data_IF_158170128840
#
_entry.id   IF_158170128840
#
_cell.length_a   1.000
_cell.length_b   1.000
_cell.length_c   1.000
_cell.angle_alpha   90.00
_cell.angle_beta   90.00
_cell.angle_gamma   90.00
#
_symmetry.space_group_name_H-M   'P 1'
#
loop_
_entity.id
_entity.type
_entity.pdbx_description
1 polymer ?
#
# COMPACT_ATOMS: atom_id res chain seq x y z
N UNK A 1 -15.35 13.53 26.36
CA UNK A 1 -15.83 11.83 26.12
C UNK A 1 -16.24 12.06 25.06
N UNK A 2 -17.52 12.75 24.45
CA UNK A 2 -18.38 12.14 23.13
C UNK A 2 -17.27 12.08 21.66
N UNK A 3 -16.94 12.61 21.92
CA UNK A 3 -15.75 12.98 20.22
C UNK A 3 -14.98 11.59 20.06
N UNK A 4 -14.00 11.53 21.87
CA UNK A 4 -13.27 10.16 21.34
C UNK A 4 -14.21 8.82 21.35
N UNK A 5 -15.31 8.74 21.86
CA UNK A 5 -15.93 7.37 21.90
C UNK A 5 -16.58 7.56 20.28
N UNK A 6 -16.96 8.60 19.68
CA UNK A 6 -17.20 8.91 18.24
C UNK A 6 -16.43 8.02 17.37
N UNK A 7 -14.80 8.47 17.44
CA UNK A 7 -13.93 8.33 16.74
C UNK A 7 -13.60 6.51 16.66
N UNK A 8 -13.86 6.33 18.00
CA UNK A 8 -13.33 4.92 18.09
C UNK A 8 -14.55 3.82 17.85
N UNK A 9 -15.84 4.37 17.82
CA UNK A 9 -17.05 3.51 17.15
C UNK A 9 -16.69 3.77 15.37
N UNK A 10 -16.32 4.55 14.95
CA UNK A 10 -15.59 4.66 13.42
C UNK A 10 -14.88 3.77 13.15
N UNK A 11 -13.95 4.05 13.64
CA UNK A 11 -12.40 2.97 13.77
C UNK A 11 -13.26 1.73 13.80
N UNK A 12 -13.63 1.16 14.91
CA UNK A 12 -14.28 -0.39 14.80
C UNK A 12 -15.09 -0.83 13.44
N UNK A 13 -15.88 0.34 13.16
CA UNK A 13 -16.97 0.21 11.96
C UNK A 13 -15.71 -0.05 10.80
N UNK A 14 -15.08 1.08 10.72
CA UNK A 14 -13.77 0.79 9.57
C UNK A 14 -13.07 -0.48 9.79
N UNK A 15 -12.57 -1.06 10.24
CA UNK A 15 -12.36 -2.31 10.43
C UNK A 15 -12.86 -3.25 10.04
N UNK A 16 -13.98 -3.25 10.95
CA UNK A 16 -15.64 -4.41 9.96
C UNK A 16 -16.00 -4.23 8.68
N UNK A 17 -15.89 -3.08 8.01
CA UNK A 17 -15.88 -3.00 6.90
C UNK A 17 -14.53 -3.79 6.09
N UNK A 18 -13.31 -3.21 6.28
CA UNK A 18 -12.24 -3.45 5.38
C UNK A 18 -11.52 -4.70 5.95
N UNK A 19 -11.67 -5.05 6.86
CA UNK A 19 -11.26 -6.20 7.27
C UNK A 19 -10.04 -5.87 7.77
N UNK A 20 -8.86 -7.22 8.35
CA UNK A 20 -7.41 -6.90 8.41
C UNK A 20 -6.47 -8.21 7.81
N UNK A 21 -5.91 -8.20 7.38
CA UNK A 21 -4.76 -9.09 6.41
C UNK A 21 -3.59 -8.70 6.80
N UNK A 22 -2.81 -9.46 7.65
CA UNK A 22 -1.65 -8.94 8.53
C UNK A 22 -0.24 -9.07 7.33
N UNK A 23 -0.83 -10.32 7.06
CA UNK A 23 0.51 -10.91 5.40
C UNK A 23 0.03 -10.68 4.20
N UNK A 24 -1.04 -9.64 3.60
CA UNK A 24 -1.14 -9.55 2.43
C UNK A 24 -0.54 -9.29 1.84
N UNK A 25 -0.41 -9.04 0.49
CA UNK A 25 0.07 -8.30 -0.25
C UNK A 25 1.89 -7.30 0.28
N UNK A 26 2.12 -6.13 0.07
CA UNK A 26 2.96 -5.67 0.46
C UNK A 26 3.68 -5.99 1.63
N UNK A 27 2.80 -6.65 2.55
CA UNK A 27 3.11 -7.32 3.90
C UNK A 27 4.38 -8.18 3.82
N UNK A 28 4.73 -8.82 2.07
CA UNK A 28 5.71 -9.52 2.16
C UNK A 28 7.17 -9.44 1.89
N UNK A 29 7.00 -7.42 1.49
CA UNK A 29 8.24 -7.05 1.88
C UNK A 29 8.64 -6.41 3.02
N UNK A 30 7.72 -5.60 4.08
CA UNK A 30 7.75 -4.96 5.04
C UNK A 30 8.26 -5.49 6.55
N UNK A 31 7.61 -6.95 6.44
CA UNK A 31 7.37 -8.27 7.74
C UNK A 31 8.54 -8.97 8.16
N UNK A 32 8.96 -9.42 6.91
CA UNK A 32 10.40 -9.78 6.55
C UNK A 32 11.56 -9.19 6.88
N UNK A 33 11.23 -7.53 6.69
CA UNK A 33 12.20 -6.39 7.19
C UNK A 33 12.29 -6.77 8.93
N UNK A 34 11.27 -6.39 9.52
CA UNK A 34 10.94 -6.66 10.58
C UNK A 34 11.49 -8.00 11.36
N UNK A 35 11.09 -8.95 11.22
CA UNK A 35 11.20 -10.42 11.16
C UNK A 35 12.69 -10.31 11.33
N UNK A 36 13.79 -10.31 10.22
CA UNK A 36 15.49 -10.27 10.35
C UNK A 36 15.25 -8.98 11.38
N UNK A 37 15.33 -8.25 11.57
CA UNK A 37 15.79 -6.81 12.95
C UNK A 37 15.35 -8.06 14.16
N UNK A 38 13.91 -8.26 14.42
CA UNK A 38 13.95 -9.26 15.42
C UNK A 38 14.97 -10.79 15.56
N UNK A 39 14.79 -11.41 14.57
CA UNK A 39 15.97 -12.06 14.32
C UNK A 39 16.96 -12.65 12.92
N UNK A 40 17.96 -12.28 13.25
CA UNK A 40 18.92 -11.41 12.27
C UNK A 40 19.41 -13.25 11.42
N UNK A 41 19.05 -13.95 12.18
CA UNK A 41 19.27 -15.76 11.54
C UNK A 41 18.20 -16.02 9.97
N UNK A 42 16.81 -15.39 10.89
CA UNK A 42 15.95 -15.76 9.05
C UNK A 42 16.30 -15.23 7.68
N UNK A 43 15.90 -15.63 7.01
CA UNK A 43 16.01 -15.33 5.68
C UNK A 43 17.26 -15.65 5.05
N UNK A 44 18.21 -15.91 5.45
CA UNK A 44 20.07 -16.45 5.22
C UNK A 44 19.89 -15.81 3.21
N UNK A 45 18.92 -16.56 2.39
CA UNK A 45 18.87 -16.53 0.91
C UNK A 45 18.27 -15.30 0.59
N UNK A 46 18.20 -14.37 -0.70
CA UNK A 46 17.56 -13.81 -0.90
C UNK A 46 16.83 -12.62 -0.07
N UNK A 47 17.58 -12.29 1.01
CA UNK A 47 16.98 -10.86 1.67
C UNK A 47 16.82 -9.57 1.05
N UNK A 48 17.74 -10.15 0.02
CA UNK A 48 17.64 -8.50 -0.89
C UNK A 48 16.70 -8.23 -1.51
N UNK A 49 15.59 -9.04 -1.63
CA UNK A 49 14.61 -8.60 -2.30
C UNK A 49 13.25 -7.92 -1.50
N UNK A 50 13.25 -7.93 -0.26
CA UNK A 50 12.97 -7.39 0.76
C UNK A 50 13.57 -6.07 1.60
N UNK A 51 14.87 -6.44 1.33
CA UNK A 51 15.74 -5.99 2.58
C UNK A 51 15.99 -4.30 1.82
N UNK A 52 16.25 -3.99 0.34
CA UNK A 52 16.32 -2.78 -0.09
C UNK A 52 15.36 -1.80 0.11
N UNK A 53 14.43 -2.55 0.21
CA UNK A 53 12.85 -1.46 0.50
C UNK A 53 12.64 -1.29 2.07
N UNK A 54 13.05 -2.24 2.73
CA UNK A 54 12.69 -2.17 4.59
C UNK A 54 13.51 -1.89 4.70
N UNK A 55 15.35 -1.57 4.78
CA UNK A 55 16.37 -1.12 4.68
C UNK A 55 16.64 0.75 4.45
N UNK A 56 16.04 1.28 3.53
CA UNK A 56 15.82 2.82 3.38
C UNK A 56 14.37 3.14 3.96
N UNK A 57 13.66 2.77 5.46
CA UNK A 57 12.74 3.40 6.05
C UNK A 57 13.06 2.73 7.30
N UNK A 58 12.18 4.37 8.30
CA UNK A 58 12.25 3.91 9.50
C UNK A 58 11.25 2.61 9.74
N UNK A 59 10.06 2.07 9.40
CA UNK A 59 9.06 1.23 9.45
C UNK A 59 9.73 -0.08 10.33
N UNK A 60 10.76 -0.99 9.50
CA UNK A 60 11.15 -2.23 10.68
C UNK A 60 11.34 -1.93 11.73
N UNK A 61 12.26 -0.89 11.70
CA UNK A 61 13.30 -0.81 13.32
C UNK A 61 11.87 -0.05 13.74
N UNK A 62 10.87 0.67 13.72
CA UNK A 62 9.56 0.92 14.88
C UNK A 62 9.17 -0.30 14.99
N UNK A 63 8.87 -0.66 14.15
CA UNK A 63 7.87 -2.35 14.58
C UNK A 63 8.72 -2.81 15.66
N UNK A 64 9.93 -3.07 14.93
CA UNK A 64 10.77 -4.22 15.76
C UNK A 64 10.74 -3.79 17.16
N UNK A 65 11.44 -2.49 17.65
CA UNK A 65 11.43 -1.52 18.63
C UNK A 65 10.39 -1.93 19.81
N UNK A 66 9.17 -1.26 19.07
CA UNK A 66 7.89 -1.76 19.58
C UNK A 66 7.33 -3.30 20.16
N UNK A 67 7.46 -4.05 19.05
CA UNK A 67 7.75 -5.17 19.70
C UNK A 67 8.98 -5.41 20.90
N UNK A 68 9.88 -5.61 21.06
CA UNK A 68 10.74 -5.31 21.66
C UNK A 68 10.77 -4.81 23.22
N UNK A 69 10.25 -3.48 23.43
CA UNK A 69 9.33 -2.62 24.22
C UNK A 69 8.17 -3.32 25.20
N UNK A 70 7.40 -3.49 24.12
CA UNK A 70 6.23 -4.09 24.52
C UNK A 70 6.00 -5.58 25.26
N UNK A 71 7.10 -6.41 24.54
CA UNK A 71 7.15 -7.76 24.81
C UNK A 71 6.14 -8.33 24.52
N UNK A 72 5.42 -7.94 23.39
CA UNK A 72 4.11 -8.32 22.99
C UNK A 72 4.64 -9.24 21.40
N UNK A 73 4.15 -10.35 20.99
CA UNK A 73 4.34 -10.86 19.48
C UNK A 73 3.79 -10.41 18.66
N UNK A 74 4.87 -10.31 17.23
CA UNK A 74 4.78 -9.60 16.37
C UNK A 74 3.60 -9.27 16.05
N UNK A 75 2.49 -10.32 16.01
CA UNK A 75 1.17 -10.37 15.30
C UNK A 75 0.14 -8.99 16.81
N UNK A 76 0.25 -8.79 17.44
CA UNK A 76 -0.22 -8.42 18.40
C UNK A 76 -0.01 -6.78 18.21
N UNK A 77 1.60 -6.72 17.80
CA UNK A 77 2.00 -5.49 17.63
C UNK A 77 1.84 -4.47 16.45
N UNK A 78 1.70 -5.74 15.19
CA UNK A 78 0.98 -4.95 13.74
C UNK A 78 0.20 -4.78 14.10
N UNK A 79 -0.91 -5.50 14.37
CA UNK A 79 -2.66 -5.26 15.03
C UNK A 79 -2.59 -3.96 15.33
N UNK A 80 -2.52 -3.72 16.67
CA UNK A 80 -2.23 -2.47 17.91
C UNK A 80 -1.98 -0.97 16.88
N UNK A 81 -0.91 -1.28 16.49
CA UNK A 81 -0.45 -0.44 15.26
C UNK A 81 -1.11 -0.22 14.14
N UNK A 82 -1.58 -0.97 13.37
CA UNK A 82 -3.04 -1.06 12.32
C UNK A 82 -3.60 -0.28 13.12
N UNK A 83 -4.79 -0.44 14.49
CA UNK A 83 -5.80 0.37 15.10
C UNK A 83 -5.27 1.71 14.81
N UNK A 84 -3.90 1.76 15.64
CA UNK A 84 -3.13 2.75 16.16
C UNK A 84 -3.28 4.29 14.66
N UNK A 85 -2.68 3.62 13.55
CA UNK A 85 -2.45 4.03 12.09
C UNK A 85 -4.12 4.76 11.79
N UNK A 86 -5.46 3.73 11.81
CA UNK A 86 -6.55 4.27 11.63
C UNK A 86 -7.05 5.34 12.20
N UNK A 87 -6.56 5.25 13.99
CA UNK A 87 -7.49 6.44 14.90
C UNK A 87 -6.38 7.40 13.80
N UNK A 88 -5.20 7.68 13.84
CA UNK A 88 -4.59 8.84 13.44
C UNK A 88 -4.91 9.13 12.38
N UNK A 89 -5.03 8.40 11.09
CA UNK A 89 -5.82 8.94 9.94
C UNK A 89 -7.28 9.06 9.63
N UNK A 90 -7.72 8.89 10.97
CA UNK A 90 -9.37 9.23 11.11
C UNK A 90 -8.94 10.75 11.88
N UNK A 91 -7.77 11.01 12.65
CA UNK A 91 -8.10 11.72 13.88
C UNK A 91 -7.18 12.96 12.72
N UNK A 92 -6.38 12.93 11.60
CA UNK A 92 -5.85 13.71 10.54
C UNK A 92 -6.86 13.98 9.96
N UNK A 93 -7.66 13.34 9.33
CA UNK A 93 -9.57 14.09 8.42
C UNK A 93 -10.01 14.48 9.38
N UNK A 94 -10.08 14.19 10.68
CA UNK A 94 -10.87 15.40 11.27
C UNK A 94 -10.29 16.91 11.50
N UNK A 95 -9.09 16.63 12.00
CA UNK A 95 -8.39 17.59 12.03
C UNK A 95 -8.33 18.75 10.31
N UNK A 96 -7.65 17.97 9.65
CA UNK A 96 -8.01 18.94 8.50
C UNK A 96 -9.83 19.40 7.89
N UNK A 97 -10.24 18.63 8.13
CA UNK A 97 -11.87 18.70 7.95
C UNK A 97 -12.36 20.29 8.72
N UNK A 98 -11.95 19.88 10.08
CA UNK A 98 -12.08 21.22 11.40
C UNK A 98 -11.42 22.47 10.38
N UNK A 99 -10.17 22.56 9.51
CA UNK A 99 -9.90 23.65 9.09
C UNK A 99 -10.41 23.94 7.73
N UNK A 100 -11.01 23.33 7.07
CA UNK A 100 -12.16 23.32 5.77
C UNK A 100 -12.97 24.01 6.22
N UNK A 101 -14.05 23.94 7.09
CA UNK A 101 -15.33 24.14 6.99
C UNK A 101 -15.64 24.54 8.95
N UNK A 102 -16.33 24.64 8.89
CA UNK A 102 -17.32 24.96 10.26
C UNK A 102 -18.16 24.40 10.84
N UNK A 103 -18.90 23.92 10.44
CA UNK A 103 -19.77 22.78 10.10
C UNK A 103 -19.77 21.69 11.17
N UNK A 104 -19.79 21.32 12.00
CA UNK A 104 -19.20 20.19 13.27
C UNK A 104 -20.29 18.56 12.01
N UNK A 105 -20.85 18.92 11.53
CA UNK A 105 -21.45 17.79 10.27
C UNK A 105 -20.43 17.63 9.49
N UNK A 106 -19.94 18.55 8.81
CA UNK A 106 -19.11 18.49 7.92
C UNK A 106 -17.58 17.42 8.26
N UNK A 107 -17.20 17.98 9.37
CA UNK A 107 -16.42 17.25 9.84
C UNK A 107 -16.73 15.76 10.24
N UNK A 108 -17.98 15.40 10.81
CA UNK A 108 -18.21 14.23 10.87
C UNK A 108 -18.48 13.44 10.01
N UNK A 109 -19.07 14.14 8.68
CA UNK A 109 -19.83 13.22 7.01
C UNK A 109 -17.96 12.92 6.56
N UNK A 110 -16.65 14.09 6.67
CA UNK A 110 -15.35 13.76 6.23
C UNK A 110 -14.64 12.44 6.93
N UNK A 111 -15.04 12.38 8.10
CA UNK A 111 -14.83 10.96 9.16
C UNK A 111 -15.24 9.90 8.61
N UNK A 112 -16.71 9.85 8.46
CA UNK A 112 -17.45 8.62 7.95
C UNK A 112 -16.94 8.54 6.69
N UNK A 113 -17.22 9.55 5.65
CA UNK A 113 -17.20 9.07 4.44
C UNK A 113 -15.37 8.21 4.16
N UNK A 114 -14.21 9.14 5.08
CA UNK A 114 -13.43 8.20 4.96
C UNK A 114 -13.10 6.98 5.41
N UNK A 115 -13.84 6.79 6.86
CA UNK A 115 -13.89 5.52 7.00
C UNK A 115 -14.53 4.50 6.57
N UNK A 116 -15.17 4.82 5.57
CA UNK A 116 -16.34 4.21 4.39
C UNK A 116 -15.41 3.88 3.26
N UNK A 117 -14.23 4.27 3.19
CA UNK A 117 -13.44 4.24 2.11
C UNK A 117 -12.52 3.94 1.41
N UNK A 118 -11.73 3.44 2.95
CA UNK A 118 -10.34 3.14 2.89
C UNK A 118 -9.91 2.68 1.63
N UNK A 119 -9.76 1.35 1.32
CA UNK A 119 -9.79 0.22 0.38
C UNK A 119 -10.38 0.70 -0.85
N UNK A 120 -10.59 2.00 -0.95
CA UNK A 120 -10.84 2.68 -2.22
C UNK A 120 -9.34 2.08 -3.26
N UNK A 121 -9.47 2.02 -4.76
CA UNK A 121 -8.39 1.96 -5.31
C UNK A 121 -8.56 3.49 -5.77
N UNK A 122 -6.97 3.41 -6.12
CA UNK A 122 -6.68 5.23 -6.27
C UNK A 122 -6.52 4.69 -7.73
N UNK A 123 -7.59 4.84 -8.99
CA UNK A 123 -7.41 5.05 -10.01
C UNK A 123 -6.44 3.92 -10.82
N UNK A 124 -5.42 3.74 -11.12
CA UNK A 124 -4.58 2.38 -11.95
C UNK A 124 -3.33 2.47 -11.27
N UNK A 125 -3.02 3.25 -10.22
CA UNK A 125 -1.68 3.31 -9.07
C UNK A 125 -1.66 2.20 -8.06
N UNK A 126 -2.49 1.32 -8.43
CA UNK A 126 -2.07 -0.01 -7.72
C UNK A 126 -2.23 0.45 -6.33
N UNK A 127 -2.55 1.66 -5.59
CA UNK A 127 -2.77 2.35 -4.20
C UNK A 127 -4.05 1.95 -3.90
N UNK A 128 -4.45 1.80 -2.46
CA UNK A 128 -6.02 2.01 -1.94
C UNK A 128 -5.99 3.73 -0.95
N UNK A 129 -6.93 4.22 -0.29
CA UNK A 129 -6.70 5.67 0.47
C UNK A 129 -5.91 5.05 1.49
N UNK A 130 -6.20 3.89 1.86
CA UNK A 130 -5.37 3.07 3.45
C UNK A 130 -5.73 1.64 3.36
N UNK A 131 -4.50 0.82 3.33
CA UNK A 131 -4.45 -0.49 3.40
C UNK A 131 -5.25 -1.65 4.54
N UNK A 132 -5.57 -2.26 4.11
CA UNK A 132 -6.15 -3.25 5.24
C UNK A 132 -5.06 -4.35 6.04
N UNK A 133 -3.89 -3.61 5.78
CA UNK A 133 -2.61 -4.34 6.26
C UNK A 133 -1.51 -3.40 7.03
N UNK A 134 -0.99 -3.56 7.73
CA UNK A 134 -0.11 -2.44 8.69
C UNK A 134 1.19 -2.51 7.39
N UNK A 135 1.41 -1.11 6.90
CA UNK A 135 2.58 -1.04 5.98
C UNK A 135 3.39 0.52 6.09
N UNK A 136 4.10 1.10 5.77
CA UNK A 136 4.73 2.82 5.86
C UNK A 136 3.57 3.56 5.13
N UNK A 137 3.08 3.03 3.84
CA UNK A 137 2.45 3.95 3.34
C UNK A 137 1.10 4.55 4.55
N UNK A 138 0.44 3.93 4.95
CA UNK A 138 -0.34 4.20 5.84
C UNK A 138 -0.19 4.56 7.26
N UNK A 139 1.29 4.67 7.72
CA UNK A 139 1.39 5.92 8.40
C UNK A 139 2.49 7.25 7.75
N UNK A 140 2.42 7.14 6.40
CA UNK A 140 2.53 8.45 6.15
C UNK A 140 1.56 9.23 5.30
N UNK A 141 0.69 8.61 5.29
CA UNK A 141 -0.80 8.88 4.84
C UNK A 141 -1.08 9.77 6.15
N UNK A 142 -1.70 9.62 7.21
CA UNK A 142 -2.05 10.56 8.01
C UNK A 142 -0.91 11.51 8.56
N UNK A 143 0.46 11.29 8.41
CA UNK A 143 1.33 12.55 8.72
C UNK A 143 1.28 13.70 7.60
N UNK A 144 0.86 12.99 6.50
CA UNK A 144 0.24 14.00 5.24
C UNK A 144 -0.45 14.66 5.52
N UNK A 145 -1.73 14.09 5.75
CA UNK A 145 -2.78 15.19 6.23
C UNK A 145 -2.49 15.70 7.48
N UNK A 146 -2.20 15.46 8.15
CA UNK A 146 -1.99 16.29 9.61
C UNK A 146 -0.73 17.21 9.11
N UNK A 147 -0.16 17.73 8.12
CA UNK A 147 1.34 18.76 7.43
C UNK A 147 0.04 19.37 6.75
N UNK A 148 -0.98 19.10 5.77
CA UNK A 148 -1.50 19.67 5.05
C UNK A 148 -2.51 20.57 6.38
N UNK A 149 -2.84 19.70 6.90
CA UNK A 149 -3.75 20.63 7.82
C UNK A 149 -3.01 21.84 8.83
N UNK A 150 -1.96 21.78 9.12
CA UNK A 150 -1.22 22.61 10.23
C UNK A 150 -0.33 23.76 8.99
N UNK A 151 -0.34 23.31 7.39
CA UNK A 151 0.08 24.48 6.78
C UNK A 151 -0.90 25.57 6.66
N UNK A 152 -2.19 25.27 6.69
CA UNK A 152 -3.68 25.91 6.44
C UNK A 152 -3.52 26.81 7.21
N UNK A 153 -3.18 26.14 8.77
CA UNK A 153 -3.35 26.69 10.46
C UNK A 153 -1.64 27.83 10.42
N UNK A 154 -1.08 27.93 9.39
CA UNK A 154 0.10 28.75 9.57
C UNK A 154 1.29 28.26 10.60
N UNK A 155 1.05 26.81 11.01
CA UNK A 155 1.70 25.92 11.48
C UNK A 155 3.11 25.19 11.19
N UNK A 156 3.45 26.22 10.65
CA UNK A 156 4.51 25.97 9.51
C UNK A 156 5.53 24.64 10.46
N UNK A 157 6.10 24.54 11.54
CA UNK A 157 6.99 24.09 12.67
C UNK A 157 6.50 22.34 12.75
N UNK A 158 4.94 22.51 13.16
CA UNK A 158 4.49 21.07 13.26
C UNK A 158 3.96 20.51 12.30
N UNK A 159 4.03 21.42 11.03
CA UNK A 159 3.72 21.02 9.52
C UNK A 159 5.47 20.37 9.21
N UNK A 160 6.01 20.45 9.31
CA UNK A 160 7.58 20.31 9.38
C UNK A 160 7.76 18.26 9.94
N UNK A 161 7.59 18.98 10.91
CA UNK A 161 7.65 17.48 11.72
C UNK A 161 6.80 16.48 11.27
N UNK A 162 5.64 16.70 11.00
CA UNK A 162 4.58 15.58 10.13
C UNK A 162 5.61 15.30 9.15
N UNK A 163 5.99 15.85 8.38
CA UNK A 163 6.98 15.92 6.88
C UNK A 163 8.41 15.14 7.16
N UNK A 164 9.01 15.41 8.33
CA UNK A 164 9.61 14.80 8.57
C UNK A 164 9.65 13.29 8.77
N UNK A 165 8.66 13.25 10.11
CA UNK A 165 7.82 11.82 10.18
C UNK A 165 7.39 10.79 8.48
N UNK A 166 6.53 11.27 8.19
CA UNK A 166 6.18 10.96 7.10
C UNK A 166 7.72 10.11 5.83
N UNK A 167 8.94 11.68 5.71
CA UNK A 167 9.64 11.34 4.89
C UNK A 167 10.65 9.77 5.59
N UNK A 168 10.61 9.84 6.65
CA UNK A 168 11.48 8.86 7.38
C UNK A 168 11.03 7.47 7.24
N UNK A 169 10.06 7.45 7.32
CA UNK A 169 8.81 6.10 6.83
C UNK A 169 8.36 6.05 5.55
N UNK A 170 8.43 6.37 4.54
CA UNK A 170 8.32 6.41 3.40
C UNK A 170 8.46 7.54 2.32
N UNK A 171 9.56 7.74 2.13
CA UNK A 171 10.38 8.67 1.57
C UNK A 171 9.20 8.95 -0.08
N UNK A 172 8.89 8.46 -1.20
CA UNK A 172 8.47 8.48 -1.97
C UNK A 172 6.62 8.89 -2.07
N UNK A 173 6.32 8.13 -1.31
CA UNK A 173 5.02 9.29 -0.62
C UNK A 173 4.81 10.20 0.05
N UNK A 174 6.15 10.64 1.03
CA UNK A 174 6.14 11.64 1.48
C UNK A 174 6.32 13.10 0.91
N UNK A 175 6.90 12.41 -0.70
CA UNK A 175 8.13 13.60 -1.41
C UNK A 175 6.64 14.21 -1.96
N UNK A 176 5.31 13.31 -2.36
CA UNK A 176 4.31 14.53 -2.48
C UNK A 176 3.29 14.98 -1.87
N UNK A 177 3.62 14.92 -0.81
CA UNK A 177 3.03 15.52 0.92
C UNK A 177 3.78 16.86 0.84
N UNK A 178 4.94 16.85 0.58
CA UNK A 178 6.08 17.94 0.83
C UNK A 178 6.00 18.53 -0.49
N UNK A 179 5.81 18.10 -1.57
CA UNK A 179 5.38 19.15 -2.41
C UNK A 179 4.41 19.72 -2.73
N UNK A 180 3.16 19.04 -1.63
CA UNK A 180 1.90 20.05 -2.05
C UNK A 180 1.69 20.48 -1.05
N UNK A 181 2.55 20.41 0.04
CA UNK A 181 2.61 21.48 1.44
C UNK A 181 3.28 22.96 0.90
N UNK A 182 4.49 22.52 0.44
CA UNK A 182 5.69 23.87 -0.22
C UNK A 182 4.41 24.37 -1.27
N UNK A 183 3.69 23.82 -2.02
CA UNK A 183 2.99 24.28 -3.49
C UNK A 183 1.59 25.17 -2.82
N UNK A 184 1.07 24.95 -1.61
CA UNK A 184 0.08 25.70 -0.75
C UNK A 184 0.49 26.83 0.02
N UNK A 185 1.47 26.81 0.36
CA UNK A 185 2.65 28.15 1.29
C UNK A 185 3.25 28.79 -0.14
N UNK A 186 3.38 28.55 -1.02
CA UNK A 186 3.77 29.47 -2.04
C UNK A 186 2.43 29.93 -2.69
N UNK A 187 1.21 29.30 -3.09
CA UNK A 187 0.01 30.06 -3.68
C UNK A 187 -0.57 30.77 -2.09
N UNK A 188 -0.40 30.78 -1.17
CA UNK A 188 -0.78 31.34 0.00
C UNK A 188 -0.22 32.91 0.17
N UNK A 189 1.14 32.86 -0.42
CA UNK A 189 2.09 33.72 0.07
C UNK A 189 2.04 34.77 -1.65
N UNK A 190 2.56 33.90 -2.76
CA UNK A 190 2.21 34.52 -4.08
C UNK A 190 1.67 34.07 -5.22
N UNK A 191 0.32 34.50 -4.96
CA UNK A 191 -0.64 34.32 -5.78
C UNK A 191 -0.23 34.72 -7.20
N UNK A 192 0.59 33.42 -7.95
CA UNK A 192 0.74 33.56 -9.17
C UNK A 192 0.14 33.55 -10.91
N UNK A 193 0.81 34.66 -11.72
CA UNK A 193 -0.14 34.94 -12.50
C UNK A 193 -0.27 34.10 -13.69
N UNK A 194 0.98 33.24 -13.57
CA UNK A 194 1.57 31.62 -14.25
C UNK A 194 1.76 30.77 -13.08
N UNK A 195 1.30 29.41 -13.32
CA UNK A 195 1.50 28.66 -12.85
C UNK A 195 2.81 27.55 -13.34
N UNK A 196 4.13 28.59 -13.12
CA UNK A 196 5.53 27.56 -13.38
C UNK A 196 5.62 26.53 -11.90
N UNK A 197 6.15 25.57 -12.03
CA UNK A 197 6.10 24.52 -10.84
C UNK A 197 7.69 24.10 -11.35
N UNK A 198 8.67 23.77 -10.70
CA UNK A 198 9.98 23.27 -10.74
C UNK A 198 9.73 21.77 -9.97
N UNK A 199 9.54 20.70 -10.05
CA UNK A 199 9.39 19.50 -10.15
C UNK A 199 11.24 18.87 -9.19
N UNK A 200 10.86 19.39 -7.82
CA UNK A 200 12.35 18.74 -7.28
C UNK A 200 11.89 16.81 -7.38
N UNK A 201 12.27 16.59 -8.21
CA UNK A 201 12.43 14.43 -7.84
C UNK A 201 13.74 14.21 -6.98
N UNK A 202 13.29 14.25 -5.82
CA UNK A 202 14.15 13.58 -4.60
C UNK A 202 14.73 12.01 -4.58
N UNK A 203 14.64 11.35 -5.93
CA UNK A 203 15.49 10.18 -6.23
C UNK A 203 16.66 10.14 -7.37
N UNK A 204 17.90 9.60 -7.15
CA UNK A 204 18.85 9.20 -8.25
C UNK A 204 18.48 9.14 -9.61
N UNK A 205 18.48 10.60 -10.28
CA UNK A 205 18.08 10.52 -11.35
C UNK A 205 19.66 10.00 -12.10
N UNK A 206 19.61 8.60 -12.35
CA UNK A 206 20.78 8.01 -12.94
C UNK A 206 19.80 8.25 -14.71
N UNK A 207 20.53 8.49 -15.53
CA UNK A 207 19.90 8.09 -16.84
C UNK A 207 20.70 7.15 -17.49
N UNK A 208 21.27 6.36 -16.61
CA UNK A 208 22.33 4.96 -17.25
C UNK A 208 20.69 4.05 -17.79
N UNK A 209 21.39 3.37 -18.50
CA UNK A 209 20.39 2.50 -18.78
C UNK A 209 20.41 1.21 -18.14
N UNK A 210 19.08 0.74 -17.23
CA UNK A 210 19.34 -0.19 -16.33
C UNK A 210 19.57 -1.70 -17.06
N UNK A 211 19.90 -2.83 -16.22
CA UNK A 211 20.59 -3.78 -16.98
C UNK A 211 19.18 -4.07 -18.03
N UNK A 212 19.82 -5.12 -18.98
CA UNK A 212 19.15 -6.16 -20.10
C UNK A 212 17.64 -6.36 -19.31
N UNK A 213 17.99 -7.23 -18.24
CA UNK A 213 17.01 -8.21 -17.27
C UNK A 213 15.59 -7.13 -16.66
N UNK A 214 15.86 -5.92 -16.72
CA UNK A 214 15.05 -5.06 -16.11
C UNK A 214 13.52 -4.84 -17.03
N UNK A 215 14.10 -5.04 -18.18
CA UNK A 215 13.24 -4.79 -19.14
C UNK A 215 11.90 -5.71 -18.99
N UNK A 216 12.05 -7.08 -18.63
CA UNK A 216 11.42 -8.10 -18.07
C UNK A 216 10.75 -7.63 -17.40
N UNK A 217 11.50 -6.95 -16.06
CA UNK A 217 10.54 -6.54 -14.79
C UNK A 217 9.50 -5.61 -15.35
N UNK A 218 9.80 -4.52 -15.62
CA UNK A 218 8.86 -3.67 -16.56
C UNK A 218 7.91 -3.85 -17.63
N UNK A 219 8.08 -4.63 -18.14
CA UNK A 219 6.92 -4.91 -18.74
C UNK A 219 6.17 -6.05 -17.92
N UNK A 220 6.09 -6.19 -16.78
CA UNK A 220 5.15 -6.70 -15.80
C UNK A 220 4.82 -5.84 -14.70
N UNK A 221 4.83 -4.29 -15.37
CA UNK A 221 4.85 -3.30 -13.58
C UNK A 221 3.63 -2.58 -14.50
N UNK A 222 2.20 -2.89 -14.90
CA UNK A 222 1.41 -2.10 -15.64
C UNK A 222 0.95 -0.38 -14.98
N UNK A 223 1.25 -0.80 -13.83
CA UNK A 223 0.66 0.47 -13.20
C UNK A 223 1.79 1.77 -12.67
N UNK A 224 2.95 1.19 -13.99
CA UNK A 224 4.08 2.11 -14.24
C UNK A 224 3.71 2.83 -15.46
N UNK A 225 2.66 2.70 -16.03
CA UNK A 225 2.90 2.87 -18.07
C UNK A 225 1.47 3.45 -18.10
N UNK A 226 1.35 4.49 -17.75
CA UNK A 226 -0.26 4.97 -18.04
C UNK A 226 -0.47 4.80 -19.37
N UNK A 227 0.15 4.05 -20.63
CA UNK A 227 -1.19 3.70 -21.58
C UNK A 227 -1.27 2.57 -21.54
N UNK A 228 -1.08 1.51 -20.71
CA UNK A 228 -1.67 0.09 -19.86
C UNK A 228 -2.76 0.59 -19.26
N UNK A 229 -3.21 1.93 -18.86
CA UNK A 229 -4.06 2.02 -18.12
C UNK A 229 -5.69 1.44 -18.51
N UNK A 230 -6.50 1.19 -17.90
CA UNK A 230 -7.93 1.12 -18.68
C UNK A 230 -8.71 2.16 -18.42
N UNK A 231 -9.57 2.20 -19.37
CA UNK A 231 -10.82 3.65 -19.33
C UNK A 231 -11.23 3.67 -18.28
N UNK A 232 -11.66 2.71 -17.12
CA UNK A 232 -11.81 3.15 -15.78
C UNK A 232 -10.66 3.78 -15.28
N UNK A 233 -9.51 3.92 -15.29
CA UNK A 233 -8.49 4.15 -14.38
C UNK A 233 -8.14 5.35 -14.72
N UNK A 234 -8.55 5.87 -16.42
CA UNK A 234 -8.67 7.10 -16.78
C UNK A 234 -9.38 7.92 -16.49
N UNK A 235 -10.50 7.47 -16.08
CA UNK A 235 -11.90 8.57 -15.29
C UNK A 235 -11.41 8.86 -13.64
N UNK A 236 -10.42 7.79 -13.38
CA UNK A 236 -9.98 8.07 -11.96
C UNK A 236 -8.45 9.37 -11.83
N UNK A 237 -8.48 9.75 -13.07
CA UNK A 237 -7.45 10.55 -13.18
C UNK A 237 -8.05 11.87 -13.57
N UNK A 238 -9.10 12.07 -14.17
CA UNK A 238 -10.24 13.09 -14.96
C UNK A 238 -11.19 13.52 -13.99
N UNK A 239 -11.76 12.73 -13.02
CA UNK A 239 -12.93 13.05 -12.32
C UNK A 239 -12.14 13.95 -10.95
N UNK A 240 -11.08 13.36 -10.20
CA UNK A 240 -10.61 14.36 -9.39
C UNK A 240 -10.33 15.72 -9.89
N UNK A 241 -10.19 15.93 -11.26
CA UNK A 241 -9.34 17.58 -11.31
C UNK A 241 -10.90 18.00 -11.61
N UNK A 242 -11.89 17.66 -12.52
CA UNK A 242 -13.17 18.30 -12.67
C UNK A 242 -13.84 18.70 -11.43
N UNK A 243 -14.08 17.82 -10.16
CA UNK A 243 -14.37 17.58 -8.78
C UNK A 243 -13.74 18.89 -8.22
N UNK A 244 -12.61 18.85 -8.12
CA UNK A 244 -11.72 20.18 -7.37
C UNK A 244 -12.32 21.49 -8.09
N UNK A 245 -12.02 21.37 -9.31
CA UNK A 245 -12.40 22.86 -10.24
C UNK A 245 -13.97 23.07 -9.87
N UNK A 246 -14.79 22.07 -9.76
CA UNK A 246 -15.94 22.27 -9.03
C UNK A 246 -16.11 22.86 -7.76
N UNK A 247 -15.73 22.04 -6.87
CA UNK A 247 -15.19 22.67 -5.85
C UNK A 247 -14.92 23.73 -5.45
N UNK A 248 -13.85 24.33 -6.19
CA UNK A 248 -13.05 25.58 -6.05
C UNK A 248 -14.16 26.73 -6.43
N UNK A 249 -15.08 26.52 -7.30
CA UNK A 249 -15.96 27.43 -7.76
C UNK A 249 -17.21 27.62 -6.95
N UNK A 250 -17.63 26.34 -5.92
CA UNK A 250 -18.67 26.51 -5.45
C UNK A 250 -17.43 27.29 -3.73
N UNK A 251 -16.55 27.08 -3.42
CA UNK A 251 -16.00 27.60 -1.93
C UNK A 251 -15.82 28.77 -2.12
N UNK A 252 -15.47 29.64 -3.31
CA UNK A 252 -15.04 30.68 -4.04
C UNK A 252 -16.70 31.59 -3.88
N UNK A 253 -17.63 31.03 -3.98
CA UNK A 253 -19.06 31.41 -4.06
C UNK A 253 -19.07 31.77 -2.80
N UNK A 254 -18.81 30.60 -1.98
CA UNK A 254 -19.84 30.61 -0.75
C UNK A 254 -18.13 31.23 0.26
N UNK A 255 -17.03 31.47 -0.33
CA UNK A 255 -16.41 32.45 0.63
C UNK A 255 -15.75 31.49 1.44
N UNK A 256 -15.45 30.09 1.32
CA UNK A 256 -14.72 29.28 1.92
C UNK A 256 -13.12 28.81 1.59
N UNK A 257 -12.32 30.27 2.17
CA UNK A 257 -10.83 30.04 1.70
C UNK A 257 -10.04 28.93 1.67
N UNK A 258 -10.30 28.32 2.77
CA UNK A 258 -8.89 27.01 2.51
C UNK A 258 -9.82 26.26 1.87
N UNK A 259 -10.43 25.70 1.70
CA UNK A 259 -11.56 24.55 0.80
C UNK A 259 -11.36 24.93 -0.54
N UNK A 260 -11.20 26.34 -0.93
CA UNK A 260 -10.76 26.99 -2.30
C UNK A 260 -9.56 27.11 -2.90
N UNK A 261 -8.65 27.24 -1.33
CA UNK A 261 -7.07 27.12 -1.98
C UNK A 261 -6.49 25.86 -2.52
N UNK A 262 -7.03 24.49 -1.44
CA UNK A 262 -6.58 23.61 -1.49
C UNK A 262 -7.20 22.68 -3.18
N UNK A 263 -8.39 22.71 -3.42
CA UNK A 263 -8.92 22.86 -4.55
C UNK A 263 -8.46 23.47 -5.76
N UNK A 264 -8.06 24.33 -6.13
CA UNK A 264 -7.50 25.38 -6.79
C UNK A 264 -5.92 24.75 -6.71
N UNK A 265 -5.47 24.06 -5.81
CA UNK A 265 -4.10 23.93 -5.79
C UNK A 265 -4.16 22.41 -6.37
N UNK A 266 -4.59 21.45 -5.88
CA UNK A 266 -4.62 20.25 -6.56
C UNK A 266 -4.60 20.03 -7.94
N UNK A 267 -5.37 21.00 -8.93
CA UNK A 267 -5.90 20.54 -10.22
C UNK A 267 -4.48 20.78 -10.90
N UNK A 268 -3.64 21.97 -10.90
CA UNK A 268 -2.17 22.05 -11.52
C UNK A 268 -0.95 21.00 -10.88
N UNK A 269 -1.19 20.25 -9.66
CA UNK A 269 -0.75 19.38 -9.68
C UNK A 269 -0.83 17.87 -9.79
N UNK A 270 -2.34 17.65 -10.25
CA UNK A 270 -2.24 16.55 -10.62
C UNK A 270 -2.29 16.35 -12.31
N UNK A 271 -2.40 18.01 -12.81
CA UNK A 271 -2.07 17.94 -14.30
C UNK A 271 -0.52 17.98 -14.76
N UNK A 272 0.33 18.27 -13.41
CA UNK A 272 1.65 18.18 -13.55
C UNK A 272 1.88 16.99 -13.48
N UNK A 273 1.85 16.24 -13.01
CA UNK A 273 1.97 14.62 -12.23
C UNK A 273 1.57 13.99 -13.90
N UNK A 274 0.55 14.25 -13.99
CA UNK A 274 -0.05 13.43 -15.58
C UNK A 274 1.12 13.81 -16.42
N UNK A 275 1.61 14.72 -17.24
CA UNK A 275 2.14 15.28 -17.69
C UNK A 275 4.01 14.38 -17.83
N UNK A 276 4.19 14.55 -16.25
CA UNK A 276 5.49 13.77 -15.68
C UNK A 276 5.21 12.33 -16.34
N UNK A 277 3.90 11.71 -16.06
CA UNK A 277 3.95 10.33 -16.25
C UNK A 277 4.29 9.90 -17.39
N UNK A 278 3.35 10.81 -18.27
CA UNK A 278 3.49 10.71 -20.29
C UNK A 278 4.92 10.71 -20.04
N UNK A 279 5.57 11.71 -19.83
CA UNK A 279 7.07 11.94 -19.62
C UNK A 279 8.07 11.17 -19.58
N UNK A 280 7.85 10.46 -18.04
CA UNK A 280 9.10 9.10 -17.72
C UNK A 280 8.30 7.90 -18.34
N UNK A 281 7.03 7.60 -18.67
CA UNK A 281 6.78 6.09 -18.90
C UNK A 281 6.59 5.92 -20.43
N UNK A 282 6.12 6.42 -21.08
CA UNK A 282 6.05 6.47 -22.87
C UNK A 282 7.89 6.52 -23.59
N UNK A 283 8.67 7.29 -23.20
CA UNK A 283 9.78 6.88 -23.82
C UNK A 283 10.69 5.59 -23.38
N UNK A 284 11.09 5.01 -24.21
CA UNK A 284 11.88 3.74 -23.93
C UNK A 284 13.19 4.18 -23.34
N UNK A 285 13.37 5.61 -23.23
CA UNK A 285 14.73 5.90 -22.70
C UNK A 285 14.89 6.43 -21.86
N UNK A 286 13.58 6.25 -20.63
CA UNK A 286 13.68 6.93 -19.60
C UNK A 286 12.36 5.67 -18.84
N UNK A 287 12.80 4.35 -19.20
CA UNK A 287 12.23 2.84 -18.52
C UNK A 287 12.28 2.85 -17.08
N UNK A 288 13.94 3.19 -16.85
CA UNK A 288 14.04 3.03 -14.99
C UNK A 288 13.45 4.15 -14.13
N UNK A 289 13.41 5.48 -14.78
CA UNK A 289 12.67 6.60 -14.49
C UNK A 289 11.36 6.27 -13.96
N UNK A 290 10.46 5.73 -14.53
CA UNK A 290 9.20 5.13 -14.56
C UNK A 290 8.60 4.57 -13.02
N UNK A 291 9.65 4.23 -12.54
CA UNK A 291 9.76 4.09 -10.68
C UNK A 291 9.56 4.86 -10.05
N UNK A 292 9.41 6.09 -10.31
CA UNK A 292 9.17 7.65 -9.54
C UNK A 292 7.70 7.82 -9.30
N UNK A 293 6.90 6.99 -10.38
CA UNK A 293 5.47 7.11 -10.39
C UNK A 293 4.53 8.40 -10.16
N UNK A 294 4.50 9.43 -11.06
CA UNK A 294 4.57 10.66 -10.13
C UNK A 294 2.89 10.86 -9.83
N UNK A 295 1.72 9.52 -11.10
CA UNK A 295 0.91 10.04 -10.67
C UNK A 295 0.54 9.07 -8.99
N UNK A 296 1.21 8.85 -8.21
CA UNK A 296 0.90 8.47 -6.63
C UNK A 296 1.01 9.47 -5.88
N UNK A 297 0.68 10.64 -7.19
CA UNK A 297 0.39 11.77 -5.92
C UNK A 297 -0.78 11.87 -6.21
N UNK A 298 -1.81 11.26 -6.96
CA UNK A 298 -3.13 10.95 -6.48
C UNK A 298 -3.91 9.85 -5.67
N UNK A 299 -3.03 9.73 -4.60
CA UNK A 299 -3.17 9.43 -3.01
C UNK A 299 -3.70 10.13 -1.66
N UNK A 300 -3.16 11.52 -2.22
CA UNK A 300 -3.26 12.26 -1.52
C UNK A 300 -4.28 12.97 -2.12
N UNK A 301 -4.44 13.37 -3.52
CA UNK A 301 -5.96 13.89 -4.32
C UNK A 301 -6.93 13.02 -4.09
N UNK A 302 -7.29 11.81 -3.85
CA UNK A 302 -8.39 10.95 -3.40
C UNK A 302 -8.56 11.50 -1.81
N UNK A 303 -7.81 11.39 -1.04
CA UNK A 303 -7.80 11.93 0.26
C UNK A 303 -8.78 12.76 0.35
N UNK A 304 -7.50 14.19 0.03
CA UNK A 304 -8.67 15.63 0.03
C UNK A 304 -9.84 15.50 -0.52
N UNK A 305 -10.01 15.21 -1.68
CA UNK A 305 -11.33 15.04 -2.81
C UNK A 305 -12.66 14.22 -1.71
N UNK A 306 -11.65 13.20 -1.04
CA UNK A 306 -13.15 12.72 0.09
C UNK A 306 -13.31 13.51 0.82
N UNK A 307 -12.30 14.19 1.57
CA UNK A 307 -12.48 15.12 2.76
C UNK A 307 -13.49 16.53 2.14
N UNK A 308 -12.98 17.26 0.99
CA UNK A 308 -13.47 17.97 0.94
C UNK A 308 -15.31 17.76 0.42
N UNK A 309 -15.20 16.88 -0.42
CA UNK A 309 -16.75 16.30 -1.15
C UNK A 309 -17.87 15.78 0.14
N UNK A 310 -17.56 15.18 1.01
CA UNK A 310 -17.75 14.80 2.15
C UNK A 310 -18.24 15.52 3.34
N UNK A 311 -17.17 16.59 3.26
CA UNK A 311 -17.46 18.13 3.90
C UNK A 311 -18.68 18.75 3.57
N UNK A 312 -18.59 18.76 1.94
CA UNK A 312 -19.91 19.40 1.26
C UNK A 312 -21.51 18.14 1.37
N UNK A 313 -21.40 17.61 1.52
CA UNK A 313 -22.48 16.87 1.64
C UNK A 313 -22.85 16.78 2.93
N UNK A 314 -22.27 16.99 4.12
CA UNK A 314 -22.35 16.78 5.31
C UNK A 314 -23.07 18.27 5.45
N UNK A 315 -22.61 19.40 4.95
CA UNK A 315 -23.12 21.23 5.32
C UNK A 315 -24.46 20.97 4.44
N UNK A 316 -24.29 20.70 2.97
CA UNK A 316 -25.61 21.15 2.13
C UNK A 316 -26.01 19.98 2.14
N UNK A 317 -25.80 18.41 2.15
CA UNK A 317 -27.23 17.02 2.00
C UNK A 317 -27.14 16.86 3.15
N UNK A 318 -26.91 16.12 3.97
CA UNK A 318 -27.10 15.67 4.88
C UNK A 318 -28.04 15.97 6.01
N UNK A 319 -26.90 17.25 6.32
CA UNK A 319 -27.67 18.47 7.48
C UNK A 319 -28.17 17.59 9.02
N UNK A 320 -29.18 17.40 9.43
CA UNK A 320 -30.00 16.97 10.28
C UNK A 320 -30.85 15.70 10.23
N UNK A 321 -30.82 15.84 8.92
CA UNK A 321 -31.67 14.15 8.73
C UNK A 321 -30.62 12.77 8.87
N UNK A 322 -30.76 12.30 9.92
CA UNK A 322 -30.22 10.98 10.26
C UNK A 322 -30.69 9.81 8.85
N UNK A 323 -31.45 9.71 8.25
CA UNK A 323 -31.52 8.89 7.27
C UNK A 323 -30.71 9.22 5.97
N UNK A 324 -30.78 10.47 5.62
CA UNK A 324 -29.58 10.89 4.94
C UNK A 324 -28.12 10.29 4.73
N UNK A 325 -27.81 10.23 5.99
CA UNK A 325 -26.90 9.96 6.74
C UNK A 325 -26.30 8.04 6.38
N UNK A 326 -27.45 7.15 6.22
CA UNK A 326 -27.84 5.72 6.92
C UNK A 326 -27.56 5.39 4.84
N UNK A 327 -28.41 6.36 4.02
CA UNK A 327 -28.79 5.90 2.72
C UNK A 327 -27.60 6.30 1.74
N UNK A 328 -27.10 6.96 2.41
CA UNK A 328 -25.12 7.24 2.01
C UNK A 328 -24.53 6.47 2.22
N UNK A 329 -24.13 6.07 3.67
CA UNK A 329 -22.93 5.43 4.31
C UNK A 329 -22.71 3.73 4.63
N UNK A 330 -24.16 3.54 4.59
CA UNK A 330 -24.63 2.09 4.66
C UNK A 330 -24.01 1.52 3.20
N UNK A 331 -25.04 1.92 1.73
CA UNK A 331 -24.34 1.20 1.00
C UNK A 331 -22.99 1.21 0.59
N UNK A 332 -22.38 2.03 0.81
CA UNK A 332 -20.68 2.48 0.31
C UNK A 332 -20.07 1.53 1.56
N UNK A 333 -20.77 1.31 2.55
CA UNK A 333 -19.66 0.29 3.60
C UNK A 333 -20.05 -1.46 3.50
N UNK A 334 -21.18 -1.77 2.72
CA UNK A 334 -21.50 -2.79 2.73
C UNK A 334 -21.18 -3.27 1.09
N UNK A 335 -21.04 -1.92 0.07
CA UNK A 335 -20.31 -2.19 -1.00
C UNK A 335 -18.39 -2.94 -1.01
N UNK A 336 -18.02 -1.50 0.02
CA UNK A 336 -16.92 -2.01 0.54
C UNK A 336 -16.47 -3.39 1.24
N UNK A 337 -17.10 -3.51 2.33
CA UNK A 337 -17.08 -4.71 2.39
C UNK A 337 -17.44 -6.10 1.73
N UNK A 338 -18.63 -6.03 0.97
CA UNK A 338 -18.68 -6.89 -0.42
C UNK A 338 -17.14 -6.82 -1.08
N UNK A 339 -16.53 -5.83 -1.53
CA UNK A 339 -15.20 -6.07 -2.30
C UNK A 339 -13.91 -6.22 -1.53
N UNK A 340 -14.03 -6.53 -0.54
CA UNK A 340 -13.34 -7.13 0.85
C UNK A 340 -13.35 -8.31 0.85
N UNK A 341 -14.49 -8.72 0.92
CA UNK A 341 -14.41 -10.70 0.82
C UNK A 341 -14.90 -10.60 -0.64
N UNK A 342 -14.98 -10.19 -1.75
CA UNK A 342 -14.56 -10.90 -3.05
C UNK A 342 -12.73 -10.91 -3.26
N UNK A 343 -11.96 -9.82 -2.52
CA UNK A 343 -10.61 -9.52 -2.36
C UNK A 343 -10.28 -10.93 -1.51
N UNK A 344 -10.72 -11.15 -0.35
CA UNK A 344 -9.94 -12.42 0.20
C UNK A 344 -10.92 -13.27 0.43
N UNK A 345 -11.32 -14.47 -0.41
CA UNK A 345 -12.83 -15.40 -0.16
C UNK A 345 -12.29 -16.38 0.42
N UNK A 346 -10.81 -16.81 0.43
CA UNK A 346 -10.44 -17.91 1.14
C UNK A 346 -9.51 -17.78 2.99
N UNK A 347 -9.34 -16.57 2.97
CA UNK A 347 -8.96 -16.12 4.45
C UNK A 347 -10.15 -15.49 5.09
N UNK A 348 -9.70 -15.04 6.10
CA UNK A 348 -10.70 -14.27 7.39
C UNK A 348 -10.84 -13.24 7.52
N UNK A 349 -12.44 -12.98 7.18
CA UNK A 349 -12.39 -11.42 6.93
C UNK A 349 -11.40 -10.52 8.18
N UNK A 350 -11.33 -10.79 9.14
CA UNK A 350 -10.26 -10.47 10.16
C UNK A 350 -9.29 -11.46 10.83
N UNK A 351 -8.40 -11.41 10.45
CA UNK A 351 -7.50 -12.62 10.51
C UNK A 351 -6.62 -12.06 11.94
N UNK A 352 -7.49 -12.25 12.93
CA UNK A 352 -7.20 -11.74 14.20
C UNK A 352 -5.89 -12.56 14.69
N UNK A 353 -4.87 -11.48 15.72
CA UNK A 353 -3.06 -12.30 16.41
C UNK A 353 -3.78 -13.33 17.26
N UNK A 354 -2.69 -14.33 16.94
CA UNK A 354 -2.95 -15.70 17.38
C UNK A 354 -4.03 -16.72 16.63
N UNK A 355 -4.98 -16.32 15.99
CA UNK A 355 -5.74 -17.68 15.27
C UNK A 355 -5.47 -17.94 14.20
N UNK A 356 -6.02 -19.37 14.54
CA UNK A 356 -5.34 -20.20 13.22
C UNK A 356 -6.23 -19.82 11.89
N UNK A 357 -5.03 -19.68 10.40
CA UNK A 357 -5.62 -18.98 9.63
C UNK A 357 -6.42 -20.25 8.70
N UNK A 358 -7.78 -19.57 8.28
CA UNK A 358 -8.66 -20.21 7.65
C UNK A 358 -7.75 -20.67 6.09
N UNK A 359 -7.43 -19.75 5.62
CA UNK A 359 -6.68 -20.27 4.24
C UNK A 359 -6.04 -21.76 4.21
N UNK A 360 -6.12 -22.16 3.56
CA UNK A 360 -5.12 -23.53 3.51
C UNK A 360 -3.76 -23.18 2.84
N UNK A 361 -3.25 -22.27 2.54
CA UNK A 361 -2.16 -21.69 1.84
C UNK A 361 -1.47 -21.23 3.11
N UNK A 362 -2.05 -20.09 3.56
CA UNK A 362 -1.20 -20.14 5.33
C UNK A 362 -1.71 -21.06 6.23
N UNK A 363 -2.34 -21.84 6.10
CA UNK A 363 -1.67 -22.80 7.00
C UNK A 363 -0.91 -23.46 6.68
N UNK A 364 -0.49 -23.62 5.46
CA UNK A 364 0.64 -24.09 5.46
C UNK A 364 1.69 -23.62 5.77
N UNK A 365 1.80 -22.22 5.36
CA UNK A 365 3.08 -21.34 5.79
C UNK A 365 2.98 -21.36 7.18
N UNK A 366 2.45 -21.21 7.81
CA UNK A 366 2.03 -21.24 9.08
C UNK A 366 2.91 -22.99 9.74
N UNK A 367 2.41 -23.88 9.21
CA UNK A 367 2.89 -25.54 9.25
C UNK A 367 4.58 -25.51 9.22
N UNK A 368 4.88 -24.63 7.89
CA UNK A 368 6.25 -24.38 7.64
C UNK A 368 7.07 -23.59 8.53
N UNK A 369 6.58 -22.72 9.08
CA UNK A 369 7.12 -21.73 10.29
C UNK A 369 7.74 -22.91 11.55
N UNK A 370 6.52 -23.56 11.74
CA UNK A 370 7.25 -24.16 12.69
C UNK A 370 7.97 -25.96 12.77
N UNK A 371 7.61 -26.26 11.52
CA UNK A 371 7.91 -27.24 11.50
C UNK A 371 9.33 -28.01 10.10
N UNK A 372 10.07 -26.25 9.63
CA UNK A 372 11.28 -26.88 8.96
C UNK A 372 12.54 -26.02 9.83
N UNK A 373 13.17 -26.03 9.12
CA UNK A 373 14.86 -25.54 9.94
C UNK A 373 15.18 -23.98 9.06
N UNK A 374 15.30 -23.24 9.94
CA UNK A 374 15.50 -21.47 9.80
C UNK A 374 15.92 -21.04 8.74
N UNK A 375 17.06 -21.77 8.70
CA UNK A 375 17.79 -21.76 7.28
C UNK A 375 17.28 -22.48 5.81
N UNK A 376 15.95 -23.10 5.83
CA UNK A 376 15.82 -24.14 4.68
C UNK A 376 15.23 -23.08 3.67
N UNK A 377 15.60 -23.17 2.29
CA UNK A 377 15.39 -22.55 1.10
C UNK A 377 14.18 -23.28 0.42
N UNK A 378 13.30 -22.34 -0.05
CA UNK A 378 11.52 -23.33 -0.41
C UNK A 378 12.11 -22.73 -2.00
N UNK A 379 11.19 -23.57 -2.90
CA UNK A 379 10.64 -23.16 -4.06
C UNK A 379 9.28 -23.32 -4.30
N UNK A 380 8.47 -22.81 -4.78
CA UNK A 380 6.81 -22.51 -4.94
C UNK A 380 6.81 -21.31 -5.99
N UNK A 381 5.34 -21.92 -6.63
CA UNK A 381 4.86 -21.57 -7.31
C UNK A 381 4.88 -19.92 -7.62
N UNK A 382 6.31 -19.13 -8.49
CA UNK A 382 6.38 -17.75 -8.72
C UNK A 382 5.12 -16.79 -8.68
N UNK A 383 3.88 -17.63 -9.19
CA UNK A 383 2.94 -17.03 -9.35
C UNK A 383 1.86 -17.45 -7.84
N UNK A 384 2.49 -18.16 -6.81
CA UNK A 384 1.00 -18.43 -5.67
C UNK A 384 0.93 -17.69 -5.37
N UNK A 385 0.54 -16.38 -5.51
CA UNK A 385 -0.26 -15.17 -4.98
C UNK A 385 -1.26 -14.96 -5.84
N UNK A 386 -1.14 -15.11 -7.31
CA UNK A 386 -1.76 -14.94 -8.12
C UNK A 386 -3.07 -16.02 -8.50
N UNK A 387 -2.78 -17.22 -7.63
CA UNK A 387 -3.29 -17.93 -7.79
C UNK A 387 -4.99 -18.06 -7.03
N UNK A 388 -5.91 -18.56 -7.70
CA UNK A 388 -7.30 -18.28 -6.93
C UNK A 388 -7.00 -19.47 -5.43
N UNK A 389 -7.34 -18.51 -4.45
CA UNK A 389 -7.80 -18.99 -2.70
C UNK A 389 -6.38 -19.06 -2.32
N UNK A 390 -5.51 -18.28 -2.54
CA UNK A 390 -4.31 -17.68 -2.20
C UNK A 390 -4.54 -16.89 -1.27
N UNK A 391 -5.20 -15.46 -1.99
CA UNK A 391 -5.38 -14.64 -1.16
C UNK A 391 -3.81 -14.01 -1.05
N UNK A 392 -3.24 -13.60 -1.71
CA UNK A 392 -2.00 -12.44 -1.92
C UNK A 392 -1.36 -12.98 -0.26
N UNK A 393 -1.12 -13.41 -0.02
CA UNK A 393 -0.64 -13.68 1.67
C UNK A 393 0.68 -14.38 1.35
N UNK A 394 1.95 -13.21 1.78
CA UNK A 394 3.29 -13.32 1.89
C UNK A 394 4.13 -14.58 2.84
N UNK A 395 4.50 -15.61 1.87
CA UNK A 395 5.47 -16.87 2.07
C UNK A 395 6.62 -16.22 3.25
N UNK A 396 7.46 -15.03 3.01
CA UNK A 396 8.50 -14.86 4.09
C UNK A 396 7.79 -14.27 4.84
N UNK A 397 6.69 -13.57 4.91
CA UNK A 397 6.21 -12.75 6.14
C UNK A 397 5.44 -14.21 6.91
N UNK A 398 5.38 -14.99 6.31
CA UNK A 398 4.04 -16.22 7.12
C UNK A 398 4.71 -17.39 7.74
N UNK A 399 5.70 -17.95 7.04
CA UNK A 399 6.41 -19.39 6.67
C UNK A 399 7.66 -18.71 7.37
N UNK A 400 8.10 -17.57 7.19
CA UNK A 400 9.76 -16.98 8.19
C UNK A 400 10.77 -18.01 7.13
N UNK A 401 10.48 -18.35 6.43
CA UNK A 401 11.94 -19.21 5.92
C UNK A 401 12.13 -18.53 4.04
N UNK A 402 13.44 -18.61 3.73
CA UNK A 402 13.91 -18.09 2.50
C UNK A 402 12.97 -18.79 1.28
N UNK A 403 12.65 -18.26 0.35
CA UNK A 403 12.63 -18.41 -1.09
C UNK A 403 13.23 -18.06 -2.04
N UNK A 404 12.98 -18.77 -3.37
CA UNK A 404 13.20 -18.69 -4.50
C UNK A 404 12.13 -17.40 -5.09
N UNK A 405 12.80 -16.24 -5.87
CA UNK A 405 11.94 -15.34 -6.05
C UNK A 405 10.77 -15.16 -6.73
N UNK A 406 9.61 -14.54 -6.42
CA UNK A 406 8.52 -14.71 -6.88
C UNK A 406 8.51 -14.31 -8.06
N UNK A 407 7.21 -13.72 -8.83
CA UNK A 407 7.13 -12.75 -10.43
C UNK A 407 6.20 -12.18 -9.69
N UNK A 408 5.48 -12.00 -8.67
CA UNK A 408 4.23 -10.92 -7.81
C UNK A 408 4.62 -9.87 -6.95
N UNK A 409 5.45 -10.07 -5.66
CA UNK A 409 6.24 -9.10 -5.09
C UNK A 409 7.65 -8.71 -5.24
N UNK A 410 8.13 -9.66 -5.86
CA UNK A 410 9.76 -9.45 -5.56
C UNK A 410 10.41 -8.71 -7.23
N UNK A 411 9.25 -8.65 -8.14
CA UNK A 411 9.48 -7.85 -9.36
C UNK A 411 8.83 -6.38 -9.21
N UNK A 412 8.25 -6.03 -7.41
CA UNK A 412 8.00 -4.72 -7.57
C UNK A 412 9.27 -4.26 -6.69
N UNK A 413 10.24 -4.73 -6.26
CA UNK A 413 11.72 -4.77 -5.62
C UNK A 413 12.60 -4.32 -6.55
N UNK A 414 12.73 -5.55 -7.41
CA UNK A 414 13.27 -5.10 -8.64
C UNK A 414 12.89 -4.18 -9.84
N UNK A 415 11.68 -3.44 -9.47
CA UNK A 415 11.59 -2.54 -10.10
C UNK A 415 12.18 -0.92 -9.81
N UNK A 416 11.73 -0.97 -8.50
CA UNK A 416 12.71 -0.35 -7.50
C UNK A 416 14.27 -0.01 -7.74
N UNK A 417 14.93 -1.19 -7.72
CA UNK A 417 16.23 -1.69 -7.48
C UNK A 417 16.50 -2.25 -8.70
N UNK A 418 16.86 -1.42 -9.53
CA UNK A 418 17.09 -2.57 -11.05
C UNK A 418 18.24 -3.31 -11.16
N UNK A 419 19.45 -3.26 -10.16
CA UNK A 419 20.49 -4.16 -9.85
C UNK A 419 20.11 -5.94 -9.75
N UNK A 420 18.90 -5.92 -8.95
CA UNK A 420 18.55 -6.94 -8.63
C UNK A 420 17.53 -7.90 -9.87
N UNK A 421 17.59 -7.22 -11.21
CA UNK A 421 17.02 -7.95 -11.75
C UNK A 421 17.33 -8.93 -12.76
N UNK A 422 18.89 -9.01 -12.70
CA UNK A 422 19.53 -9.99 -13.02
C UNK A 422 19.63 -11.45 -12.20
N UNK A 423 19.89 -11.36 -10.92
CA UNK A 423 19.03 -12.43 -9.74
C UNK A 423 17.70 -12.66 -9.97
N UNK A 424 16.69 -12.08 -10.01
CA UNK A 424 15.16 -11.78 -10.02
C UNK A 424 14.87 -12.72 -11.29
N UNK A 425 15.32 -12.50 -12.51
CA UNK A 425 14.77 -13.35 -13.83
C UNK A 425 15.50 -14.58 -13.67
N UNK A 426 17.06 -14.73 -13.54
CA UNK A 426 17.17 -15.99 -13.78
C UNK A 426 16.91 -16.72 -12.76
N UNK A 427 16.15 -16.67 -11.56
CA UNK A 427 15.26 -17.23 -10.39
C UNK A 427 14.02 -17.35 -10.85
N UNK A 428 13.26 -16.57 -11.47
CA UNK A 428 12.12 -16.79 -12.31
C UNK A 428 11.77 -17.58 -13.42
N UNK A 429 13.15 -17.57 -14.31
CA UNK A 429 12.82 -17.89 -15.91
C UNK A 429 13.29 -19.91 -15.31
N UNK A 430 14.15 -20.33 -14.32
CA UNK A 430 14.43 -21.48 -13.53
C UNK A 430 13.15 -22.30 -13.50
N UNK A 431 12.22 -21.53 -12.87
CA UNK A 431 10.86 -21.44 -12.31
C UNK A 431 9.81 -21.90 -13.40
N UNK A 432 10.11 -21.49 -14.63
CA UNK A 432 9.36 -21.21 -15.44
C UNK A 432 8.53 -22.80 -15.85
N UNK A 433 7.14 -22.72 -16.06
CA UNK A 433 5.92 -23.73 -16.26
C UNK A 433 5.89 -24.56 -15.46
N UNK A 434 6.22 -24.19 -14.09
CA UNK A 434 6.10 -24.72 -12.87
C UNK A 434 4.56 -26.02 -12.71
N UNK A 435 3.48 -25.63 -13.42
CA UNK A 435 2.84 -26.89 -13.58
C UNK A 435 3.35 -27.96 -13.99
N UNK A 436 4.39 -28.00 -15.10
CA UNK A 436 4.94 -29.32 -15.62
C UNK A 436 6.10 -29.46 -15.31
N UNK A 437 6.46 -29.22 -14.10
CA UNK A 437 7.47 -29.42 -13.69
C UNK A 437 7.41 -31.15 -12.98
N UNK A 438 8.88 -31.90 -13.32
CA UNK A 438 8.93 -33.26 -12.79
C UNK A 438 10.08 -33.14 -12.08
N UNK A 439 10.09 -34.46 -11.66
CA UNK A 439 11.46 -34.75 -10.39
C UNK A 439 12.85 -33.93 -10.81
N UNK A 440 12.88 -33.84 -12.12
CA UNK A 440 14.51 -33.98 -12.13
C UNK A 440 14.32 -32.73 -12.66
N UNK A 441 13.38 -31.52 -12.36
CA UNK A 441 13.04 -30.32 -12.70
C UNK A 441 13.74 -29.52 -10.99
N UNK A 442 12.77 -30.08 -9.98
CA UNK A 442 13.25 -29.77 -8.79
C UNK A 442 14.44 -29.93 -8.37
N UNK A 443 15.28 -31.18 -8.71
CA UNK A 443 17.19 -31.33 -7.87
C UNK A 443 17.29 -30.87 -9.55
N UNK A 444 17.39 -29.83 -10.51
CA UNK A 444 18.12 -28.51 -11.00
C UNK A 444 17.65 -27.92 -10.14
N UNK A 445 16.86 -27.24 -9.14
CA UNK A 445 16.36 -26.27 -8.57
C UNK A 445 17.52 -26.51 -7.33
N UNK A 446 17.49 -27.56 -6.80
CA UNK A 446 18.15 -28.02 -5.72
C UNK A 446 19.43 -27.84 -6.14
N UNK A 447 20.02 -28.27 -6.92
CA UNK A 447 21.43 -28.41 -7.33
C UNK A 447 22.19 -26.94 -7.39
N UNK A 448 21.41 -25.90 -8.38
CA UNK A 448 21.87 -24.84 -8.63
C UNK A 448 21.55 -23.93 -7.46
N UNK A 449 20.40 -24.06 -6.33
CA UNK A 449 20.46 -23.03 -5.21
C UNK A 449 20.38 -23.67 -3.97
N UNK A 450 20.46 -24.90 -4.05
CA UNK A 450 20.46 -25.17 -2.39
C UNK A 450 19.12 -25.50 -1.97
N UNK A 451 17.67 -25.41 -3.05
CA UNK A 451 16.45 -25.85 -2.45
C UNK A 451 16.15 -26.88 -1.60
N UNK A 452 16.07 -27.19 -0.53
CA UNK A 452 15.32 -28.67 0.42
C UNK A 452 14.06 -28.54 0.75
N UNK A 453 13.19 -27.66 0.27
CA UNK A 453 11.44 -27.97 0.22
C UNK A 453 10.96 -27.35 -0.66
N UNK A 454 9.85 -28.06 -1.12
CA UNK A 454 9.38 -27.25 -1.95
C UNK A 454 7.66 -27.64 -1.71
N UNK A 455 6.51 -26.13 -2.32
CA UNK A 455 4.99 -26.29 -1.93
C UNK A 455 4.58 -26.71 -2.84
N UNK A 456 4.16 -27.76 -3.13
CA UNK A 456 3.12 -28.17 -4.60
C UNK A 456 1.62 -27.70 -4.32
N UNK A 457 0.89 -27.42 -4.91
CA UNK A 457 -0.34 -27.85 -5.30
C UNK A 457 -0.94 -29.25 -5.83
N UNK A 458 -2.13 -29.27 -5.17
CA UNK A 458 -2.49 -30.64 -5.37
C UNK A 458 -3.06 -30.52 -6.80
N UNK A 459 -2.60 -32.15 -7.36
CA UNK A 459 -2.16 -33.09 -7.00
C UNK A 459 -0.92 -33.70 -7.14
N UNK A 460 -0.35 -32.37 -7.62
CA UNK A 460 1.16 -32.35 -8.38
C UNK A 460 1.48 -33.41 -8.56
N UNK A 461 3.10 -33.47 -8.98
CA UNK A 461 3.78 -34.89 -9.66
C UNK A 461 4.06 -35.47 -8.09
N UNK A 462 3.76 -36.68 -8.59
CA UNK A 462 4.35 -37.50 -7.21
C UNK A 462 5.35 -38.28 -7.02
N UNK A 463 5.72 -38.90 -5.86
CA UNK A 463 7.44 -39.21 -5.74
C UNK A 463 8.38 -38.63 -4.75
N UNK A 464 7.43 -37.59 -4.05
CA UNK A 464 8.33 -36.43 -3.42
C UNK A 464 7.65 -37.35 -1.88
N UNK A 465 8.33 -37.26 -0.49
CA UNK A 465 7.81 -37.04 0.65
C UNK A 465 7.18 -35.97 1.04
N UNK A 466 5.98 -35.80 1.24
CA UNK A 466 5.55 -34.70 1.73
C UNK A 466 4.65 -34.89 3.05
N UNK A 467 5.48 -34.10 4.40
CA UNK A 467 5.38 -34.14 5.68
C UNK A 467 3.74 -33.71 5.80
N UNK A 468 3.87 -32.47 5.22
CA UNK A 468 2.38 -32.08 5.19
C UNK A 468 0.97 -32.18 3.49
N UNK A 469 0.23 -32.04 4.22
CA UNK A 469 -0.81 -31.81 2.94
C UNK A 469 -2.14 -31.40 3.40
N UNK A 470 -2.77 -30.34 2.63
CA UNK A 470 -4.41 -30.25 3.01
C UNK A 470 -4.75 -30.33 1.72
N UNK A 471 -5.95 -30.05 1.64
CA UNK A 471 -7.15 -29.87 0.36
C UNK A 471 -6.50 -28.81 -0.41
N UNK A 472 -5.37 -27.91 -0.63
CA UNK A 472 -5.14 -27.52 -1.62
C UNK A 472 -3.26 -27.66 -2.18
N UNK A 473 -2.96 -27.61 -1.23
CA UNK A 473 -1.62 -28.06 -1.35
C UNK A 473 -0.79 -29.19 -0.24
N UNK A 474 0.22 -28.86 -0.86
CA UNK A 474 1.51 -30.25 -0.01
C UNK A 474 2.79 -29.14 0.23
N UNK A 475 3.40 -29.81 1.12
CA UNK A 475 4.76 -28.97 1.44
C UNK A 475 5.93 -30.26 1.80
N UNK A 476 6.82 -30.57 0.75
CA UNK A 476 7.66 -32.00 0.32
C UNK A 476 8.85 -31.46 0.48
N UNK A 477 9.66 -32.60 0.94
CA UNK A 477 11.45 -32.61 1.11
C UNK A 477 11.72 -32.71 -0.37
N UNK A 478 13.26 -32.38 -0.51
CA UNK A 478 14.03 -32.81 -1.61
C UNK A 478 15.41 -33.03 -1.05
N UNK A 479 15.32 -34.46 -0.78
CA UNK A 479 16.36 -35.32 -0.36
C UNK A 479 17.56 -35.41 -1.40
#
# INVERSE_FOLDING_TARGET
MKRIVGMLIITALALLIHGYHPYAEDAEIYVPGVLKILNPSLFPVNAEFFSEHAGHTLYPNLIATSARLSHLPLTWVMFLWQIAAIILFLAATLRLAETLFEDKRAHWAAVALMAALFTLPVAGTALYIFDQYLNPRNLAAFAGLFAIAEVLRRKYWISALWLVFAATVHPLMSSFAIMFCLWLVLLDRFPPRVLGFAALLPFGLTLDPPPAAYHQVALRQPSHYILRWEWYEWLGVIAPVLLFWWIARLANRRKMRNLELISRAMIPFILIALAASFVLSVPPRFEALARLQPLRCLALGYMLLVIAGAGLLGQFVLKNHWWRWLVLFVPLGVGMFAAQKQLFPASAHIEWPGATPRNPWEQAFAWIRLNTPSDALFALDPKHMDLPGEDEAGFRACAERSMLADSVKDKGATTMFPPLAVKWLEQVDDEKNWKQFQKEDFERLRQKYGVSWIVLQQPGPPGFDCPYSNSTVRVCRLD
#
